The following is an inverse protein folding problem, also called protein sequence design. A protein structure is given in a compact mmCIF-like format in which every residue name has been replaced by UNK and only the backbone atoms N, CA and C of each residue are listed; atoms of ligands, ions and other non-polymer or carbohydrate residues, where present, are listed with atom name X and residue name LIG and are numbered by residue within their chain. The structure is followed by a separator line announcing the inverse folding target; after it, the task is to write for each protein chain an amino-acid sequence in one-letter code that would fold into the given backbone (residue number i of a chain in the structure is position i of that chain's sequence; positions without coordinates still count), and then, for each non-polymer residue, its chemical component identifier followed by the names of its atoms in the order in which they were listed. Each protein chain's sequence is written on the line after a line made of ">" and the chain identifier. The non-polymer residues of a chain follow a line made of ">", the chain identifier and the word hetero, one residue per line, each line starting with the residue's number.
data_IF_959872692758
#
_entry.id   IF_959872692758
#
_cell.length_a   1.000
_cell.length_b   1.000
_cell.length_c   1.000
_cell.angle_alpha   90.00
_cell.angle_beta   90.00
_cell.angle_gamma   90.00
#
_symmetry.space_group_name_H-M   'P 1'
#
loop_
_entity.id
_entity.type
_entity.pdbx_description
1 polymer ?
#
# COMPACT_ATOMS: atom_id res chain seq x y z
N UNK A 1 -0.03 -9.72 4.24
CA UNK A 1 0.00 -8.30 3.84
C UNK A 1 -1.65 -7.92 5.07
N UNK A 2 -0.68 -6.87 5.94
CA UNK A 2 -1.11 -6.42 7.33
C UNK A 2 -2.00 -5.39 5.90
N UNK A 3 -3.17 -5.37 6.29
CA UNK A 3 -4.51 -5.09 5.73
C UNK A 3 -4.32 -3.41 5.63
N UNK A 4 -4.40 -2.54 4.50
CA UNK A 4 -4.76 -1.03 4.15
C UNK A 4 -5.80 -1.02 5.38
N UNK A 5 -5.71 -0.58 6.29
CA UNK A 5 -6.92 -0.36 7.81
C UNK A 5 -7.05 1.00 7.13
N UNK A 6 -7.50 1.35 6.25
CA UNK A 6 -8.49 2.84 5.46
C UNK A 6 -8.94 3.89 6.57
N UNK A 7 -9.38 2.58 7.89
CA UNK A 7 -10.33 3.12 8.87
C UNK A 7 -8.86 3.94 9.48
N UNK A 8 -7.70 3.49 9.59
CA UNK A 8 -6.67 4.25 10.70
C UNK A 8 -6.51 5.88 9.94
N UNK A 9 -6.38 5.56 7.93
CA UNK A 9 -5.81 7.20 7.48
C UNK A 9 -6.86 7.91 7.43
N UNK A 10 -8.53 7.47 7.43
CA UNK A 10 -9.65 7.68 8.18
C UNK A 10 -9.62 8.80 9.29
N UNK A 11 -9.37 7.63 10.31
CA UNK A 11 -9.20 8.14 11.47
C UNK A 11 -8.10 9.54 11.84
N UNK A 12 -7.35 9.26 11.42
CA UNK A 12 -5.94 10.72 11.45
C UNK A 12 -6.21 11.94 11.12
N UNK A 13 -7.18 11.89 9.65
CA UNK A 13 -7.85 13.42 9.33
C UNK A 13 -8.97 13.31 10.36
N UNK A 14 -10.02 12.75 10.71
CA UNK A 14 -11.60 13.00 11.30
C UNK A 14 -10.65 13.93 12.69
N UNK A 15 -9.62 13.40 12.90
CA UNK A 15 -8.87 13.71 14.00
C UNK A 15 -8.59 15.35 14.57
N UNK A 16 -8.73 16.20 12.95
CA UNK A 16 -8.51 17.57 12.51
C UNK A 16 -9.64 18.33 13.16
N UNK A 17 -10.97 18.00 13.34
CA UNK A 17 -12.34 19.09 13.22
C UNK A 17 -12.59 18.77 14.40
N UNK A 18 -11.96 17.61 15.59
CA UNK A 18 -12.20 17.77 16.71
C UNK A 18 -11.41 18.88 17.65
N UNK A 19 -10.49 19.24 16.96
CA UNK A 19 -9.48 19.84 17.85
C UNK A 19 -10.25 21.38 17.01
N UNK A 20 -10.92 21.63 16.66
CA UNK A 20 -11.62 22.86 16.25
C UNK A 20 -13.23 22.81 17.33
N UNK A 21 -12.97 21.93 17.56
CA UNK A 21 -14.39 21.72 18.40
C UNK A 21 -13.69 21.32 20.08
N UNK A 22 -12.50 22.04 20.30
CA UNK A 22 -11.91 22.75 21.91
C UNK A 22 -12.24 23.71 22.35
N UNK A 23 -12.90 24.39 21.01
CA UNK A 23 -14.01 26.27 21.52
C UNK A 23 -15.07 25.60 21.78
N UNK A 24 -16.09 24.51 21.68
CA UNK A 24 -17.29 24.50 21.12
C UNK A 24 -17.84 22.98 22.53
N UNK A 25 -17.78 23.58 24.34
CA UNK A 25 -18.27 22.28 25.29
C UNK A 25 -19.88 22.72 24.87
N UNK A 26 -20.65 22.73 25.56
CA UNK A 26 -21.65 22.30 25.85
C UNK A 26 -22.34 22.41 27.27
N UNK A 27 -21.85 23.73 27.94
CA UNK A 27 -22.40 23.82 29.21
C UNK A 27 -24.09 23.95 29.40
N UNK A 28 -24.93 22.82 29.30
CA UNK A 28 -25.79 22.93 30.37
C UNK A 28 -26.27 23.67 30.97
N UNK A 29 -27.41 24.38 30.89
CA UNK A 29 -28.38 25.25 32.25
C UNK A 29 -29.04 26.15 31.74
N UNK A 30 -29.83 25.84 32.31
CA UNK A 30 -31.82 26.16 32.30
C UNK A 30 -31.86 27.99 31.70
N UNK A 31 -33.02 28.18 31.79
CA UNK A 31 -33.37 29.62 31.50
C UNK A 31 -33.79 29.82 29.87
N UNK A 32 -34.97 30.06 29.04
CA UNK A 32 -35.02 30.34 27.94
C UNK A 32 -35.72 31.59 27.18
N UNK A 33 -35.65 32.57 27.72
CA UNK A 33 -35.45 33.96 28.14
C UNK A 33 -33.97 34.14 27.84
N UNK A 34 -32.87 33.98 28.04
CA UNK A 34 -31.45 34.23 28.07
C UNK A 34 -30.53 33.21 27.15
N UNK A 35 -31.34 32.72 26.41
CA UNK A 35 -30.92 31.89 25.38
C UNK A 35 -30.49 32.14 24.16
N UNK A 36 -31.67 33.46 23.62
CA UNK A 36 -31.26 33.76 22.41
C UNK A 36 -30.33 34.79 22.74
N UNK A 37 -29.66 35.67 24.09
CA UNK A 37 -29.02 36.61 23.83
C UNK A 37 -27.57 35.78 24.37
N UNK A 38 -27.69 35.06 24.76
CA UNK A 38 -26.41 34.04 25.20
C UNK A 38 -25.89 33.19 23.83
N UNK A 39 -26.67 33.03 22.88
CA UNK A 39 -26.82 32.34 21.82
C UNK A 39 -25.77 33.52 20.57
N UNK A 40 -26.74 34.84 20.69
CA UNK A 40 -26.19 36.17 20.01
C UNK A 40 -24.77 36.53 20.22
N UNK A 41 -24.31 36.75 21.72
CA UNK A 41 -23.33 36.64 22.49
C UNK A 41 -21.78 35.88 21.85
N UNK A 42 -22.60 34.49 21.70
CA UNK A 42 -21.58 33.93 21.40
C UNK A 42 -21.07 33.60 19.62
N UNK A 43 -22.11 34.28 19.08
CA UNK A 43 -22.29 33.92 18.00
C UNK A 43 -21.42 35.61 17.40
N UNK A 44 -21.48 36.61 18.40
CA UNK A 44 -20.55 37.57 18.33
C UNK A 44 -19.24 37.47 18.39
N UNK A 45 -18.81 36.69 19.34
CA UNK A 45 -17.48 36.17 20.02
C UNK A 45 -17.10 34.97 18.28
N UNK A 46 -17.77 34.75 17.73
CA UNK A 46 -17.14 33.37 16.53
C UNK A 46 -16.81 34.51 15.38
N UNK A 47 -17.36 35.58 15.63
CA UNK A 47 -16.88 36.88 14.11
C UNK A 47 -15.71 37.20 14.76
N UNK A 48 -15.30 37.44 15.75
CA UNK A 48 -14.01 37.88 16.45
C UNK A 48 -13.04 36.81 16.78
N UNK A 49 -13.24 36.07 16.69
CA UNK A 49 -12.18 34.52 16.87
C UNK A 49 -11.80 34.15 15.54
N UNK A 50 -12.98 34.16 14.83
CA UNK A 50 -12.66 33.28 13.16
C UNK A 50 -11.58 34.92 12.35
N UNK A 51 -11.65 36.18 12.88
CA UNK A 51 -10.92 36.89 12.20
C UNK A 51 -9.92 36.53 12.55
N UNK A 52 -9.63 36.41 13.61
CA UNK A 52 -7.97 36.03 14.15
C UNK A 52 -7.97 34.71 14.45
N UNK A 53 -8.23 33.93 13.34
CA UNK A 53 -8.15 32.57 13.38
C UNK A 53 -6.39 31.74 13.39
N UNK A 54 -5.42 32.23 13.61
CA UNK A 54 -4.09 31.46 13.15
C UNK A 54 -3.89 29.80 13.70
N UNK A 55 -3.44 29.23 12.68
CA UNK A 55 -3.08 27.89 13.21
C UNK A 55 -3.66 26.65 12.45
N UNK A 56 -4.83 26.75 11.39
CA UNK A 56 -5.26 26.34 10.99
C UNK A 56 -4.08 25.37 9.90
N UNK A 57 -3.74 25.96 9.13
CA UNK A 57 -2.89 25.93 8.03
C UNK A 57 -1.63 24.90 8.81
N UNK A 58 -1.32 25.33 10.24
CA UNK A 58 -0.21 24.70 11.00
C UNK A 58 -0.89 23.18 11.04
N UNK A 59 -1.58 23.15 11.36
CA UNK A 59 -2.36 21.81 11.86
C UNK A 59 -2.43 20.95 10.88
N UNK A 60 -2.76 21.53 9.74
CA UNK A 60 -2.97 20.30 8.13
C UNK A 60 -1.77 19.82 7.96
N UNK A 61 -0.72 20.92 8.09
CA UNK A 61 0.71 20.85 7.45
C UNK A 61 1.79 19.69 8.44
N UNK A 62 0.80 19.64 9.67
CA UNK A 62 1.55 18.58 10.51
C UNK A 62 0.79 17.22 10.26
N UNK A 63 -0.31 17.33 10.10
CA UNK A 63 -1.01 16.15 9.60
C UNK A 63 -0.34 15.33 8.27
N UNK A 64 -0.28 16.15 7.37
CA UNK A 64 0.32 15.92 6.04
C UNK A 64 1.75 15.30 6.47
N UNK A 65 2.46 16.05 7.14
CA UNK A 65 3.49 15.74 7.49
C UNK A 65 3.64 13.87 8.35
N UNK A 66 2.85 13.76 8.99
CA UNK A 66 2.51 12.68 9.69
C UNK A 66 2.03 11.75 8.66
N UNK A 67 1.35 12.01 7.60
CA UNK A 67 0.55 10.91 6.98
C UNK A 67 2.05 10.61 5.63
N UNK A 68 2.65 10.90 5.47
CA UNK A 68 3.97 11.64 4.18
C UNK A 68 5.01 10.37 5.34
N UNK A 69 5.49 10.41 6.66
CA UNK A 69 5.81 9.59 7.39
C UNK A 69 5.75 8.33 7.43
N UNK A 70 4.24 7.69 7.83
CA UNK A 70 3.32 6.81 7.67
C UNK A 70 3.41 5.93 6.32
N UNK A 71 3.45 6.40 5.11
CA UNK A 71 4.02 6.31 3.93
C UNK A 71 5.01 5.71 3.83
N UNK A 72 6.31 6.73 3.97
CA UNK A 72 7.53 6.52 4.14
C UNK A 72 8.11 5.19 4.50
N UNK A 73 7.62 5.02 6.25
CA UNK A 73 7.67 3.81 6.61
C UNK A 73 7.18 2.43 6.11
N UNK A 74 5.91 2.46 5.64
CA UNK A 74 5.15 1.32 4.91
C UNK A 74 6.22 0.62 3.67
N UNK A 75 6.63 1.76 2.89
CA UNK A 75 7.49 1.47 2.06
C UNK A 75 8.96 0.96 2.00
N UNK A 76 9.26 1.29 3.19
CA UNK A 76 10.48 0.99 3.83
C UNK A 76 10.51 -0.59 4.19
N UNK A 77 9.28 -0.59 5.05
CA UNK A 77 9.39 -2.15 5.61
C UNK A 77 8.90 -2.99 4.37
N UNK A 78 8.22 -2.42 3.45
CA UNK A 78 8.15 -3.79 2.16
C UNK A 78 9.13 -3.84 1.41
N UNK A 79 10.02 -2.69 1.20
CA UNK A 79 11.70 -2.70 0.95
C UNK A 79 12.24 -3.94 1.69
N UNK A 80 12.57 -3.64 3.15
CA UNK A 80 12.84 -4.49 4.01
C UNK A 80 12.52 -6.36 3.45
N UNK A 81 11.33 -6.48 3.88
CA UNK A 81 10.49 -7.67 3.53
C UNK A 81 11.11 -8.11 2.23
N UNK A 82 10.91 -7.71 1.32
CA UNK A 82 11.47 -7.97 0.04
C UNK A 82 13.23 -8.64 0.02
N UNK A 83 13.60 -7.58 0.64
CA UNK A 83 15.37 -7.49 0.80
C UNK A 83 15.65 -9.18 1.35
N UNK A 84 15.28 -9.19 2.43
CA UNK A 84 14.85 -10.94 3.34
C UNK A 84 14.55 -11.52 2.80
N UNK A 85 13.19 -11.64 1.76
CA UNK A 85 12.82 -12.58 1.33
C UNK A 85 13.74 -12.92 -0.17
N UNK A 86 14.58 -12.31 -0.80
CA UNK A 86 15.26 -12.25 -1.68
C UNK A 86 16.50 -13.38 -1.57
N UNK A 87 17.10 -12.80 -0.58
CA UNK A 87 18.36 -13.17 0.77
C UNK A 87 18.54 -14.78 1.07
N UNK A 88 16.90 -14.65 1.77
CA UNK A 88 16.74 -16.60 2.00
C UNK A 88 16.15 -17.21 0.59
N UNK A 89 16.21 -17.14 -0.89
CA UNK A 89 15.71 -17.13 -1.66
C UNK A 89 16.95 -17.84 -2.58
N UNK A 90 18.34 -16.68 -1.98
CA UNK A 90 19.16 -16.93 -3.19
C UNK A 90 19.95 -18.19 -1.93
N UNK A 91 20.27 -17.91 -0.80
CA UNK A 91 20.61 -18.85 0.30
C UNK A 91 20.00 -20.53 -0.35
N UNK A 92 18.83 -20.64 -0.35
CA UNK A 92 18.08 -21.64 -0.30
C UNK A 92 18.40 -22.39 -1.81
N UNK A 93 18.58 -21.68 -2.73
CA UNK A 93 18.90 -21.69 -4.13
C UNK A 93 20.52 -22.55 -4.36
N UNK A 94 21.16 -21.53 -3.45
CA UNK A 94 23.21 -22.47 -3.45
C UNK A 94 22.75 -23.38 -2.69
N UNK A 95 21.90 -23.92 -1.59
CA UNK A 95 22.19 -25.18 -1.34
C UNK A 95 21.43 -26.35 -1.48
N UNK A 96 20.54 -26.09 -2.42
CA UNK A 96 19.94 -27.06 -3.85
C UNK A 96 20.86 -27.41 -5.13
N UNK A 97 21.70 -26.40 -4.99
CA UNK A 97 22.50 -26.81 -5.71
C UNK A 97 23.62 -27.58 -5.85
N UNK A 98 24.39 -26.84 -4.91
CA UNK A 98 25.18 -28.23 -4.16
C UNK A 98 24.90 -29.40 -3.69
N UNK A 99 23.37 -29.48 -3.02
CA UNK A 99 22.45 -31.08 -3.27
C UNK A 99 22.87 -31.60 -4.56
N UNK A 100 22.18 -30.84 -5.85
CA UNK A 100 21.92 -31.66 -6.79
C UNK A 100 23.36 -31.72 -7.88
N UNK A 101 24.51 -31.23 -7.89
CA UNK A 101 25.66 -31.34 -7.69
C UNK A 101 26.39 -33.01 -7.18
N UNK A 102 26.02 -32.87 -5.66
CA UNK A 102 26.71 -33.72 -4.96
C UNK A 102 25.76 -35.24 -5.77
N UNK A 103 24.51 -35.06 -5.60
CA UNK A 103 24.10 -36.43 -6.39
C UNK A 103 24.49 -36.78 -8.13
N UNK A 104 24.32 -35.66 -8.56
CA UNK A 104 25.20 -36.32 -9.72
C UNK A 104 26.44 -37.02 -9.89
N UNK A 105 27.78 -36.05 -8.79
CA UNK A 105 28.78 -36.89 -8.72
C UNK A 105 28.45 -38.36 -8.21
N UNK A 106 27.95 -38.76 -7.08
CA UNK A 106 27.07 -39.89 -6.74
C UNK A 106 26.78 -40.85 -7.51
N UNK A 107 25.89 -40.66 -8.60
CA UNK A 107 25.10 -41.20 -9.86
C UNK A 107 26.55 -41.47 -10.75
N UNK A 108 27.85 -40.94 -10.97
CA UNK A 108 28.90 -40.86 -11.68
C UNK A 108 29.75 -41.78 -11.11
N UNK A 109 30.16 -41.86 -9.91
CA UNK A 109 30.85 -42.97 -8.90
C UNK A 109 30.32 -44.28 -8.79
N UNK A 110 29.50 -44.62 -9.58
CA UNK A 110 28.45 -45.80 -8.94
C UNK A 110 29.76 -47.13 -9.40
N UNK A 111 29.84 -48.11 -8.73
CA UNK A 111 30.54 -49.02 -9.18
C UNK A 111 29.59 -49.58 -10.59
N UNK A 112 30.14 -50.44 -11.63
CA UNK A 112 29.36 -50.87 -12.87
C UNK A 112 29.12 -49.86 -14.25
N UNK A 113 29.60 -48.43 -14.09
CA UNK A 113 29.26 -47.40 -14.95
C UNK A 113 30.06 -47.86 -16.24
N UNK A 114 29.24 -48.04 -17.44
CA UNK A 114 29.97 -48.00 -19.15
C UNK A 114 30.07 -46.40 -19.62
N UNK A 115 30.25 -46.11 -20.42
CA UNK A 115 30.34 -44.80 -21.02
C UNK A 115 29.41 -44.37 -21.16
N UNK A 116 28.61 -45.30 -22.15
CA UNK A 116 26.86 -45.39 -22.50
C UNK A 116 26.29 -44.94 -21.35
N UNK A 117 26.41 -45.48 -19.92
CA UNK A 117 26.02 -44.82 -18.85
C UNK A 117 26.25 -43.65 -18.33
N UNK A 118 27.62 -43.22 -18.10
CA UNK A 118 28.16 -42.27 -17.83
C UNK A 118 27.66 -41.05 -18.85
N UNK A 119 27.68 -41.29 -20.14
CA UNK A 119 26.82 -40.42 -21.17
C UNK A 119 25.48 -39.69 -20.92
N UNK A 120 24.87 -40.75 -20.65
CA UNK A 120 23.12 -40.78 -20.29
C UNK A 120 23.26 -39.60 -19.07
N UNK A 121 24.10 -39.59 -17.57
CA UNK A 121 23.58 -38.87 -16.45
C UNK A 121 24.27 -38.02 -16.75
N UNK A 122 25.42 -37.72 -18.13
CA UNK A 122 25.73 -36.00 -18.03
C UNK A 122 24.80 -35.58 -18.91
N UNK A 123 23.49 -36.02 -19.76
CA UNK A 123 22.36 -36.19 -20.75
C UNK A 123 21.44 -35.87 -19.32
N UNK A 124 21.06 -36.44 -18.79
CA UNK A 124 20.14 -35.84 -17.83
C UNK A 124 20.51 -34.51 -16.59
N UNK A 125 21.79 -34.99 -16.27
CA UNK A 125 22.44 -33.70 -15.36
C UNK A 125 21.96 -31.83 -16.54
N UNK A 126 22.26 -32.02 -17.43
CA UNK A 126 22.54 -30.73 -18.86
C UNK A 126 20.76 -30.48 -18.60
N UNK A 127 20.12 -31.56 -19.38
CA UNK A 127 18.68 -31.62 -18.99
C UNK A 127 17.73 -30.67 -18.05
N UNK A 128 18.15 -31.59 -16.34
CA UNK A 128 18.19 -31.13 -15.29
C UNK A 128 18.26 -29.31 -14.90
N UNK A 129 19.76 -29.32 -15.39
CA UNK A 129 20.28 -28.13 -14.92
C UNK A 129 19.55 -26.71 -16.01
N UNK A 130 19.67 -27.03 -17.24
CA UNK A 130 18.60 -26.11 -18.15
C UNK A 130 17.36 -25.68 -17.69
N UNK A 131 16.53 -26.94 -17.19
CA UNK A 131 15.13 -26.92 -16.47
C UNK A 131 15.06 -26.28 -15.44
N UNK A 132 15.99 -26.28 -14.57
CA UNK A 132 15.72 -25.53 -13.60
C UNK A 132 16.37 -24.11 -14.09
N UNK A 133 17.15 -23.89 -14.13
CA UNK A 133 17.84 -22.30 -14.80
C UNK A 133 16.25 -21.44 -15.66
N UNK A 134 15.84 -22.15 -16.33
CA UNK A 134 14.68 -21.69 -16.98
C UNK A 134 13.03 -20.98 -16.06
N UNK A 135 12.98 -22.46 -15.02
CA UNK A 135 12.20 -21.94 -14.19
C UNK A 135 12.62 -21.43 -13.33
N UNK A 136 13.72 -21.08 -12.68
CA UNK A 136 14.28 -19.65 -11.99
C UNK A 136 13.93 -18.74 -12.50
N UNK A 137 14.29 -18.35 -13.60
CA UNK A 137 14.64 -17.07 -14.94
C UNK A 137 12.99 -16.28 -14.75
N UNK A 138 12.11 -17.70 -15.54
CA UNK A 138 10.49 -17.49 -15.60
C UNK A 138 10.20 -16.79 -14.11
N UNK A 139 10.31 -17.39 -13.42
CA UNK A 139 10.06 -16.97 -11.81
C UNK A 139 9.91 -15.54 -11.62
N UNK A 140 11.46 -15.72 -11.42
CA UNK A 140 12.05 -14.26 -11.33
C UNK A 140 11.75 -13.05 -11.98
N UNK A 141 11.78 -13.72 -12.81
CA UNK A 141 11.17 -12.22 -14.16
C UNK A 141 9.57 -12.09 -13.85
N UNK A 142 8.70 -12.77 -13.32
CA UNK A 142 7.37 -13.02 -13.15
C UNK A 142 6.89 -12.28 -11.81
N UNK A 143 8.18 -12.46 -11.04
CA UNK A 143 8.34 -11.59 -9.62
C UNK A 143 8.24 -10.35 -10.01
N UNK A 144 9.57 -10.33 -10.77
CA UNK A 144 10.24 -8.39 -11.47
C UNK A 144 9.11 -7.84 -11.83
N UNK A 145 8.49 -8.26 -12.28
CA UNK A 145 6.70 -7.72 -13.16
C UNK A 145 6.23 -7.27 -12.00
N UNK A 146 5.72 -8.36 -11.40
CA UNK A 146 4.72 -8.30 -10.26
C UNK A 146 4.96 -6.62 -9.08
N UNK A 147 6.73 -7.05 -9.02
CA UNK A 147 6.89 -5.71 -7.73
C UNK A 147 7.08 -4.53 -8.40
N UNK A 148 7.14 -4.37 -9.97
CA UNK A 148 7.39 -2.66 -10.68
C UNK A 148 6.05 -2.64 -10.68
N UNK A 149 5.29 -3.69 -11.02
CA UNK A 149 3.30 -3.17 -10.84
C UNK A 149 3.10 -2.88 -9.74
N UNK A 150 3.11 -3.13 -8.56
CA UNK A 150 3.18 -2.94 -6.98
C UNK A 150 3.45 -1.70 -6.86
N UNK A 151 4.79 -1.43 -7.08
CA UNK A 151 5.80 -0.30 -7.06
C UNK A 151 4.72 0.95 -7.47
N UNK A 152 4.47 1.04 -8.65
CA UNK A 152 3.73 1.95 -9.66
C UNK A 152 2.69 1.76 -9.31
N UNK A 153 1.18 1.27 -8.89
CA UNK A 153 0.61 1.72 -8.18
C UNK A 153 0.50 2.16 -6.86
N UNK A 154 1.54 1.81 -5.80
CA UNK A 154 1.92 2.66 -4.42
C UNK A 154 2.12 4.10 -4.65
N UNK A 155 3.21 4.25 -5.83
CA UNK A 155 3.27 5.94 -6.68
C UNK A 155 2.33 6.48 -6.90
N UNK A 156 1.33 5.66 -7.56
CA UNK A 156 0.24 6.40 -8.36
C UNK A 156 -0.88 6.47 -7.06
N UNK A 157 -1.37 6.27 -5.93
CA UNK A 157 -2.36 6.16 -5.09
C UNK A 157 -1.57 7.38 -4.49
N UNK A 158 -0.13 7.58 -4.23
CA UNK A 158 0.38 8.37 -3.46
C UNK A 158 0.04 9.91 -3.90
N UNK A 159 0.03 9.95 -5.51
CA UNK A 159 0.11 11.05 -6.03
C UNK A 159 -1.59 11.85 -5.67
N UNK A 160 -2.09 10.95 -6.23
CA UNK A 160 -4.41 10.55 -5.70
C UNK A 160 -4.10 11.39 -4.84
N UNK A 161 -3.87 10.37 -3.40
CA UNK A 161 -3.56 10.97 -1.98
C UNK A 161 -3.03 12.24 -1.91
N UNK A 162 -2.27 12.68 -2.34
CA UNK A 162 -1.31 14.23 -2.66
C UNK A 162 -2.51 15.49 -3.02
N UNK A 163 -2.68 14.69 -4.22
CA UNK A 163 -4.43 15.88 -4.99
C UNK A 163 -5.39 16.04 -3.89
N UNK A 164 -6.11 15.17 -3.57
CA UNK A 164 -6.91 14.87 -2.15
C UNK A 164 -6.95 15.62 -1.19
N UNK A 165 -5.41 15.81 -0.81
CA UNK A 165 -5.60 16.47 0.70
C UNK A 165 -4.60 18.07 0.13
N UNK A 166 -4.69 18.46 -1.20
CA UNK A 166 -4.70 19.74 -1.44
C UNK A 166 -5.92 20.23 -1.66
N UNK A 167 -6.60 19.41 -2.34
CA UNK A 167 -8.28 20.06 -2.54
C UNK A 167 -8.90 20.27 -1.43
N UNK A 168 -8.99 19.40 -0.27
CA UNK A 168 -9.01 19.26 1.18
C UNK A 168 -8.49 20.94 2.13
N UNK A 169 -7.41 21.52 1.47
CA UNK A 169 -6.63 22.22 2.03
C UNK A 169 -7.55 23.48 1.54
N UNK A 170 -7.83 23.62 -0.04
CA UNK A 170 -8.05 24.36 -0.34
C UNK A 170 -9.72 24.60 -0.08
N UNK A 171 -10.33 23.48 0.07
CA UNK A 171 -11.61 23.75 0.50
C UNK A 171 -11.91 24.25 1.77
N UNK A 172 -10.77 24.26 2.94
CA UNK A 172 -10.71 24.45 4.32
C UNK A 172 -10.78 25.93 4.11
N UNK A 173 -9.91 26.52 3.29
CA UNK A 173 -9.26 27.52 3.03
C UNK A 173 -10.23 28.85 2.60
N UNK A 174 -10.85 28.05 1.29
CA UNK A 174 -12.17 28.73 0.53
C UNK A 174 -13.61 29.09 1.69
N UNK A 175 -13.50 28.39 2.58
CA UNK A 175 -14.95 28.04 3.82
C UNK A 175 -14.25 28.93 4.51
N UNK A 176 -13.16 28.87 5.21
CA UNK A 176 -12.54 29.97 6.52
C UNK A 176 -12.66 31.64 5.63
N UNK A 177 -12.20 31.83 4.64
CA UNK A 177 -12.20 33.33 3.96
C UNK A 177 -13.79 33.54 3.62
N UNK A 178 -14.71 32.90 3.37
CA UNK A 178 -15.40 33.26 3.25
C UNK A 178 -16.60 33.28 4.55
N UNK A 179 -16.37 32.68 5.86
CA UNK A 179 -16.49 32.89 6.85
C UNK A 179 -15.85 34.28 7.26
N UNK A 180 -15.12 34.64 6.93
CA UNK A 180 -14.44 35.99 7.40
C UNK A 180 -14.77 37.18 6.64
N UNK A 181 -15.17 36.56 5.64
CA UNK A 181 -15.89 37.80 4.78
C UNK A 181 -17.35 38.34 5.13
N UNK A 182 -18.25 36.92 5.35
CA UNK A 182 -19.43 37.70 5.74
C UNK A 182 -19.52 37.95 7.21
N UNK A 183 -18.73 37.79 8.05
CA UNK A 183 -18.48 38.12 9.29
C UNK A 183 -18.36 39.96 9.29
N UNK A 184 -17.22 40.31 8.31
CA UNK A 184 -17.18 41.44 7.92
C UNK A 184 -18.60 42.44 7.19
N UNK A 185 -19.52 41.72 6.78
CA UNK A 185 -20.17 42.55 6.06
C UNK A 185 -21.31 42.17 6.91
N UNK A 186 -21.33 42.39 8.48
CA UNK A 186 -23.35 42.09 9.34
C UNK A 186 -23.57 40.77 9.45
N UNK A 187 -23.08 39.68 8.83
CA UNK A 187 -23.81 38.82 8.71
C UNK A 187 -24.62 37.88 9.91
N UNK A 188 -25.29 37.70 10.55
CA UNK A 188 -25.51 36.98 11.75
C UNK A 188 -24.65 36.01 11.90
N UNK A 189 -23.62 36.37 12.85
CA UNK A 189 -22.90 35.21 13.43
C UNK A 189 -22.74 33.77 13.51
N UNK A 190 -24.56 33.24 14.31
CA UNK A 190 -24.73 32.07 14.10
C UNK A 190 -24.84 31.61 12.61
N UNK A 191 -25.83 31.60 11.43
CA UNK A 191 -25.39 31.84 10.37
C UNK A 191 -24.38 31.65 9.85
N UNK A 192 -23.23 32.59 10.03
CA UNK A 192 -22.07 32.18 9.52
C UNK A 192 -21.27 31.36 9.96
N UNK A 193 -21.68 30.67 11.49
CA UNK A 193 -20.75 29.81 11.56
C UNK A 193 -21.47 28.63 11.52
N UNK A 194 -23.02 28.26 11.20
CA UNK A 194 -23.58 27.24 10.77
C UNK A 194 -23.40 26.77 9.16
N UNK A 195 -22.79 27.93 8.74
CA UNK A 195 -22.20 27.84 6.91
C UNK A 195 -20.97 27.48 7.00
N UNK A 196 -20.04 27.67 7.86
CA UNK A 196 -18.74 27.41 7.82
C UNK A 196 -18.33 25.69 8.48
N UNK A 197 -19.44 25.31 9.01
CA UNK A 197 -19.59 23.93 9.93
C UNK A 197 -20.18 23.20 8.82
N UNK A 198 -20.92 23.12 7.90
CA UNK A 198 -21.86 22.40 7.00
C UNK A 198 -20.80 22.51 6.02
N UNK A 199 -19.49 23.60 5.19
CA UNK A 199 -18.68 23.93 4.24
C UNK A 199 -17.66 23.08 4.89
N UNK A 200 -17.23 22.46 6.04
CA UNK A 200 -16.06 22.22 6.29
C UNK A 200 -16.84 20.08 6.34
N UNK A 201 -18.03 20.18 6.88
CA UNK A 201 -18.53 18.66 6.92
C UNK A 201 -18.46 18.50 5.45
N UNK A 202 -18.68 19.06 4.42
CA UNK A 202 -18.69 18.36 3.14
C UNK A 202 -17.34 17.75 2.77
N UNK A 203 -16.66 19.12 2.49
CA UNK A 203 -15.02 18.82 2.92
C UNK A 203 -14.34 17.60 3.04
N UNK A 204 -14.65 17.14 4.62
CA UNK A 204 -14.57 16.28 5.00
C UNK A 204 -15.25 14.80 4.27
N UNK A 205 -16.27 15.01 4.22
CA UNK A 205 -17.19 13.56 3.51
C UNK A 205 -16.56 13.51 2.45
N UNK A 206 -16.42 14.47 1.69
CA UNK A 206 -15.84 14.24 0.22
C UNK A 206 -14.22 13.27 0.04
N UNK A 207 -13.40 14.10 0.92
CA UNK A 207 -12.08 13.32 1.57
C UNK A 207 -12.29 11.88 1.64
N UNK A 208 -13.38 12.06 2.60
CA UNK A 208 -13.13 10.63 3.07
C UNK A 208 -13.62 9.31 1.76
N UNK A 209 -14.33 10.07 0.78
CA UNK A 209 -15.20 9.14 -0.24
C UNK A 209 -14.13 9.04 -0.89
N UNK A 210 -13.35 10.07 -1.27
CA UNK A 210 -12.61 10.32 -2.21
C UNK A 210 -11.33 9.06 -1.87
N UNK A 211 -10.55 8.99 -0.33
CA UNK A 211 -9.83 8.13 0.23
C UNK A 211 -10.16 6.52 -0.04
N UNK A 212 -11.36 6.51 0.10
CA UNK A 212 -12.30 5.58 0.19
C UNK A 212 -12.00 4.62 -1.11
N UNK A 213 -12.36 5.46 -2.36
CA UNK A 213 -12.27 4.72 -3.66
C UNK A 213 -10.82 4.57 -4.25
N UNK A 214 -9.98 4.74 -3.70
CA UNK A 214 -8.67 4.35 -3.82
C UNK A 214 -8.80 2.68 -3.97
N UNK A 215 -8.78 1.70 -5.08
CA UNK A 215 -9.19 0.87 -5.11
C UNK A 215 -7.91 -0.43 -5.37
N UNK A 216 -6.55 0.30 -4.15
CA UNK A 216 -5.14 -0.23 -4.46
C UNK A 216 -5.10 -1.51 -4.90
N UNK A 217 -6.05 -2.14 -3.65
CA UNK A 217 -6.35 -3.65 -3.77
C UNK A 217 -6.89 -4.78 -5.39
N UNK A 218 -7.29 -4.00 -6.03
CA UNK A 218 -8.31 -4.28 -7.58
C UNK A 218 -6.98 -4.05 -8.38
N UNK A 219 -6.01 -2.92 -8.24
CA UNK A 219 -5.44 -2.22 -9.10
C UNK A 219 -3.73 -3.54 -8.85
N UNK A 220 -3.83 -4.01 -7.65
CA UNK A 220 -3.06 -5.07 -7.68
C UNK A 220 -3.09 -6.18 -7.92
N UNK A 221 -4.34 -6.62 -8.18
CA UNK A 221 -4.96 -8.12 -8.09
C UNK A 221 -4.39 -8.80 -9.68
N UNK A 222 -4.60 -7.97 -10.64
CA UNK A 222 -4.02 -8.50 -12.27
C UNK A 222 -2.49 -9.21 -11.74
N UNK A 223 -1.52 -8.20 -10.99
CA UNK A 223 -0.04 -8.73 -11.45
C UNK A 223 0.33 -9.71 -10.59
N UNK A 224 -1.31 -10.13 -9.27
CA UNK A 224 -1.02 -11.15 -8.19
C UNK A 224 -1.48 -12.33 -9.25
N UNK A 225 -2.08 -12.40 -10.05
CA UNK A 225 -2.81 -13.46 -10.79
C UNK A 225 -1.40 -13.90 -11.72
N UNK A 226 -1.01 -12.68 -12.73
CA UNK A 226 -0.04 -13.23 -13.65
C UNK A 226 0.64 -13.51 -12.99
N UNK A 227 1.77 -12.89 -11.67
CA UNK A 227 2.52 -13.73 -10.83
C UNK A 227 2.63 -15.44 -10.90
N UNK A 228 1.36 -15.86 -10.10
CA UNK A 228 0.30 -17.01 -10.03
C UNK A 228 0.71 -17.96 -11.45
N UNK A 229 0.01 -17.55 -12.21
CA UNK A 229 0.26 -18.11 -13.52
C UNK A 229 1.61 -18.22 -13.84
N UNK A 230 2.41 -17.52 -14.00
CA UNK A 230 3.41 -17.90 -14.62
C UNK A 230 4.23 -18.59 -13.91
N UNK A 231 4.24 -18.57 -12.64
CA UNK A 231 4.96 -20.00 -11.48
C UNK A 231 4.54 -21.03 -11.65
N UNK A 232 2.80 -20.98 -11.96
CA UNK A 232 2.38 -22.44 -12.06
C UNK A 232 2.93 -23.08 -13.42
N UNK A 233 3.17 -22.24 -14.55
CA UNK A 233 3.38 -22.80 -15.53
C UNK A 233 4.71 -23.03 -15.81
N UNK A 234 5.82 -22.42 -15.08
CA UNK A 234 6.95 -22.73 -15.25
C UNK A 234 7.32 -23.78 -14.26
N UNK A 235 6.73 -24.17 -13.22
CA UNK A 235 6.62 -25.73 -12.28
C UNK A 235 6.19 -26.68 -13.35
N UNK A 236 5.06 -26.70 -13.90
CA UNK A 236 4.29 -27.47 -15.06
C UNK A 236 5.52 -27.81 -15.90
N UNK A 237 6.17 -27.19 -16.67
CA UNK A 237 7.10 -27.23 -17.28
C UNK A 237 8.48 -28.06 -16.62
N UNK A 238 9.13 -27.43 -15.88
CA UNK A 238 9.64 -28.16 -15.11
C UNK A 238 9.85 -29.72 -14.75
N UNK A 239 8.48 -30.31 -14.37
CA UNK A 239 8.25 -31.14 -13.70
C UNK A 239 7.91 -32.32 -15.06
N UNK A 240 7.31 -31.76 -16.25
CA UNK A 240 7.01 -32.71 -17.19
C UNK A 240 9.05 -32.80 -17.73
N UNK A 241 9.39 -31.81 -17.93
CA UNK A 241 11.11 -31.85 -18.53
C UNK A 241 11.88 -33.23 -17.56
N UNK A 242 11.51 -33.04 -16.10
CA UNK A 242 12.07 -33.66 -15.18
C UNK A 242 11.95 -35.05 -15.05
N UNK A 243 10.52 -35.35 -15.42
CA UNK A 243 9.71 -36.66 -15.60
C UNK A 243 10.05 -37.55 -17.12
N UNK A 244 10.19 -36.46 -18.18
CA UNK A 244 10.72 -37.43 -19.14
C UNK A 244 12.29 -37.94 -19.05
N UNK A 245 13.43 -36.74 -18.34
CA UNK A 245 14.52 -37.02 -18.56
C UNK A 245 14.97 -38.29 -17.29
N UNK A 246 13.83 -38.69 -16.39
CA UNK A 246 14.03 -39.56 -15.32
C UNK A 246 13.69 -40.67 -16.46
N UNK A 247 12.61 -40.70 -17.23
CA UNK A 247 12.06 -41.74 -17.96
C UNK A 247 13.39 -42.21 -19.23
N UNK A 248 14.43 -41.18 -19.75
CA UNK A 248 15.11 -41.63 -20.60
C UNK A 248 16.46 -41.73 -20.01
N UNK A 249 16.60 -41.09 -18.40
CA UNK A 249 18.00 -41.70 -17.59
C UNK A 249 17.61 -43.50 -17.39
N UNK A 250 16.85 -43.67 -16.49
CA UNK A 250 15.95 -44.84 -16.38
C UNK A 250 15.96 -46.40 -17.48
N UNK A 251 15.96 -46.05 -18.75
CA UNK A 251 15.76 -46.30 -20.01
C UNK A 251 17.69 -47.23 -20.37
N UNK A 252 18.22 -45.46 -19.79
CA UNK A 252 19.25 -45.83 -20.53
C UNK A 252 20.20 -46.39 -19.45
N UNK A 253 19.82 -46.68 -18.36
CA UNK A 253 20.77 -47.37 -17.09
C UNK A 253 20.08 -49.11 -17.64
N UNK A 254 19.15 -49.36 -18.09
CA UNK A 254 18.59 -50.55 -17.52
C UNK A 254 19.16 -51.87 -19.01
N UNK A 255 19.69 -50.41 -20.01
CA UNK A 255 20.42 -51.58 -21.11
C UNK A 255 21.27 -51.68 -20.60
#
# INVERSE_FOLDING_TARGET
>A
MEKMNFNKITSIVLGVVISANLLLSPIVSFAQSTRDDIKAKRASLFCDRISNLSGIDQKIAEREATIEQKRADRINRLKEKRNRGNERRVAARAKWDVNRAERYKKLLEASAMTDEKKQAIIVFKTTLEEATKMRRATIDSATQTFRAGVDQEIRAEGTAIKAMINTFKSDIRSATEKAKNDCASSADSATVNQVLRSSIKVAIKQFTTDIKSLGLKDAIKPFTEARKEASKQAIETFKSTMQKAIEDLKAALEA
#
